data_IF_853574813467
#
_entry.id   IF_853574813467
#
_cell.length_a   1.000
_cell.length_b   1.000
_cell.length_c   1.000
_cell.angle_alpha   90.00
_cell.angle_beta   90.00
_cell.angle_gamma   90.00
#
_symmetry.space_group_name_H-M   'P 1'
#
loop_
_entity.id
_entity.type
_entity.pdbx_description
1 polymer ?
#
# COMPACT_ATOMS: atom_id res chain seq x y z
N UNK A 1 5.28 -29.85 -22.37
CA UNK A 1 5.12 -28.51 -23.05
C UNK A 1 4.93 -27.55 -21.35
N UNK A 2 6.04 -26.81 -20.80
CA UNK A 2 6.11 -26.09 -19.54
C UNK A 2 5.55 -25.15 -19.71
N UNK A 3 4.74 -24.69 -19.91
CA UNK A 3 3.95 -22.94 -19.35
C UNK A 3 4.37 -22.78 -18.37
N UNK A 4 5.72 -22.09 -18.37
CA UNK A 4 6.30 -21.76 -17.31
C UNK A 4 5.36 -20.57 -16.71
N UNK A 5 4.12 -20.60 -16.09
CA UNK A 5 3.62 -20.04 -15.86
C UNK A 5 4.53 -18.73 -14.52
N UNK A 6 4.59 -17.33 -15.06
CA UNK A 6 5.70 -16.60 -14.68
C UNK A 6 4.61 -16.31 -12.98
N UNK A 7 5.97 -16.20 -12.38
CA UNK A 7 5.55 -16.31 -10.58
C UNK A 7 5.05 -14.89 -10.46
N UNK A 8 3.39 -14.67 -10.07
CA UNK A 8 3.09 -13.23 -10.01
C UNK A 8 3.74 -12.37 -9.02
N UNK A 9 4.46 -11.34 -9.51
CA UNK A 9 5.21 -10.41 -8.72
C UNK A 9 4.37 -10.11 -7.40
N UNK A 10 5.58 -8.90 -6.12
CA UNK A 10 4.52 -8.40 -5.32
C UNK A 10 3.88 -7.11 -5.56
N UNK A 11 4.57 -6.94 -6.62
CA UNK A 11 3.25 -5.79 -7.15
C UNK A 11 2.01 -5.51 -7.75
N UNK A 12 2.12 -6.61 -8.81
CA UNK A 12 0.78 -7.95 -8.98
C UNK A 12 -0.32 -8.41 -8.40
N UNK A 13 0.59 -9.14 -6.64
CA UNK A 13 -0.24 -9.39 -5.42
C UNK A 13 -0.74 -8.02 -4.83
N UNK A 14 0.10 -6.95 -5.18
CA UNK A 14 -0.47 -5.84 -4.57
C UNK A 14 -2.13 -5.55 -5.33
N UNK A 15 -1.60 -5.27 -6.73
CA UNK A 15 -2.78 -5.14 -7.35
C UNK A 15 -4.10 -5.91 -7.25
N UNK A 16 -3.83 -6.62 -6.67
CA UNK A 16 -4.72 -7.64 -6.93
C UNK A 16 -5.64 -7.46 -5.23
N UNK A 17 -4.62 -7.15 -4.13
CA UNK A 17 -5.33 -6.65 -2.75
C UNK A 17 -5.76 -5.32 -2.80
N UNK A 18 -5.47 -4.93 -2.98
CA UNK A 18 -5.72 -3.13 -3.72
C UNK A 18 -7.42 -3.21 -4.47
N UNK A 19 -7.47 -3.79 -5.15
CA UNK A 19 -8.49 -4.48 -6.32
C UNK A 19 -9.75 -4.98 -5.28
N UNK A 20 -9.04 -5.91 -4.50
CA UNK A 20 -10.13 -6.62 -3.42
C UNK A 20 -10.59 -5.86 -2.28
N UNK A 21 -9.89 -4.85 -1.83
CA UNK A 21 -10.04 -3.85 -0.53
C UNK A 21 -10.91 -2.58 -1.37
N UNK A 22 -10.62 -1.77 -2.45
CA UNK A 22 -11.72 -1.21 -3.03
C UNK A 22 -13.34 -1.67 -3.61
N UNK A 23 -13.06 -3.17 -3.42
CA UNK A 23 -14.32 -3.93 -3.69
C UNK A 23 -15.31 -4.25 -2.49
N UNK A 24 -14.66 -4.42 -1.26
CA UNK A 24 -15.33 -5.14 -0.06
C UNK A 24 -15.90 -3.11 0.30
N UNK A 25 -16.74 -3.60 0.99
CA UNK A 25 -17.75 -2.43 2.48
C UNK A 25 -15.98 -1.90 3.44
N UNK A 26 -16.69 -0.89 3.94
CA UNK A 26 -15.18 -0.25 4.41
C UNK A 26 -14.93 -0.92 5.63
N UNK A 27 -15.47 -2.02 6.27
CA UNK A 27 -15.32 -3.26 7.58
C UNK A 27 -14.90 -4.11 7.04
N UNK A 28 -15.37 -4.44 6.07
CA UNK A 28 -15.01 -5.61 5.47
C UNK A 28 -13.65 -5.98 4.66
N UNK A 29 -12.76 -5.16 4.95
CA UNK A 29 -11.45 -5.67 4.24
C UNK A 29 -10.71 -5.56 5.98
N UNK A 30 -10.84 -5.23 6.92
CA UNK A 30 -10.72 -5.54 8.13
C UNK A 30 -10.71 -6.57 8.36
N UNK A 31 -12.34 -6.81 8.23
CA UNK A 31 -12.69 -8.83 8.63
C UNK A 31 -11.54 -9.46 7.84
N UNK A 32 -11.58 -9.30 6.50
CA UNK A 32 -10.94 -9.99 5.56
C UNK A 32 -8.98 -10.77 5.94
N UNK A 33 -8.82 -9.45 6.77
CA UNK A 33 -7.35 -9.37 6.91
C UNK A 33 -7.07 -10.13 8.36
N UNK A 34 -8.20 -10.24 9.50
CA UNK A 34 -8.02 -10.79 10.89
C UNK A 34 -8.40 -12.43 9.93
N UNK A 35 -9.23 -12.59 9.27
CA UNK A 35 -9.62 -13.61 8.79
C UNK A 35 -8.29 -14.97 8.20
N UNK A 36 -7.62 -13.93 7.24
CA UNK A 36 -6.49 -13.86 6.82
C UNK A 36 -5.69 -14.48 7.85
N UNK A 37 -4.92 -13.53 8.68
CA UNK A 37 -4.25 -13.92 9.08
C UNK A 37 -4.46 -14.97 10.61
N UNK A 38 -5.69 -14.90 11.15
CA UNK A 38 -6.06 -16.20 11.91
C UNK A 38 -5.85 -17.78 11.40
N UNK A 39 -5.80 -17.92 9.48
CA UNK A 39 -5.73 -19.02 9.17
C UNK A 39 -4.55 -19.16 8.91
N UNK A 40 -3.69 -18.32 8.82
CA UNK A 40 -2.16 -18.58 8.68
C UNK A 40 -1.65 -18.44 9.84
N UNK A 41 -2.17 -18.36 10.83
CA UNK A 41 -1.38 -18.37 12.33
C UNK A 41 -1.94 -19.50 12.69
N UNK A 42 -2.52 -20.23 12.14
CA UNK A 42 -3.15 -21.68 12.68
C UNK A 42 -2.66 -22.85 11.79
N UNK A 43 -1.59 -22.15 10.63
CA UNK A 43 -0.89 -23.35 9.77
C UNK A 43 -2.72 -23.90 9.13
N UNK A 44 -3.31 -23.48 8.58
CA UNK A 44 -4.46 -23.93 8.20
C UNK A 44 -4.73 -24.44 6.95
N UNK A 45 -5.16 -25.62 6.50
CA UNK A 45 -4.62 -26.05 4.88
C UNK A 45 -5.14 -25.04 3.64
N UNK A 46 -4.47 -24.70 2.81
CA UNK A 46 -4.80 -24.13 1.79
C UNK A 46 -6.26 -24.11 1.00
N UNK A 47 -7.12 -25.16 1.10
CA UNK A 47 -8.34 -25.21 0.47
C UNK A 47 -9.08 -24.63 1.73
N UNK A 48 -8.81 -25.28 3.02
CA UNK A 48 -9.53 -24.05 4.09
C UNK A 48 -9.92 -22.67 4.17
N UNK A 49 -8.47 -22.13 3.91
CA UNK A 49 -7.73 -20.95 3.69
C UNK A 49 -9.32 -20.14 2.15
N UNK A 50 -9.02 -20.86 1.15
CA UNK A 50 -9.24 -20.65 0.28
C UNK A 50 -10.62 -20.61 0.28
N UNK A 51 -12.08 -21.53 1.42
CA UNK A 51 -13.22 -21.75 1.46
C UNK A 51 -13.36 -20.47 2.30
N UNK A 52 -12.69 -19.98 3.32
CA UNK A 52 -13.20 -19.05 4.12
C UNK A 52 -12.84 -17.70 3.94
N UNK A 53 -12.07 -17.45 2.72
CA UNK A 53 -11.64 -16.09 2.01
C UNK A 53 -12.90 -15.88 1.05
N UNK A 54 -13.75 -16.88 0.61
CA UNK A 54 -14.76 -16.83 -0.54
C UNK A 54 -15.37 -15.55 -0.79
N UNK A 55 -16.60 -16.09 0.42
CA UNK A 55 -17.34 -14.81 0.73
C UNK A 55 -17.22 -13.46 0.76
N UNK A 56 -15.62 -13.23 0.71
CA UNK A 56 -15.19 -11.85 0.35
C UNK A 56 -14.78 -11.22 -0.97
N UNK A 57 -15.05 -12.39 -1.90
CA UNK A 57 -15.36 -11.86 -3.58
C UNK A 57 -16.51 -12.00 -3.97
N UNK A 58 -17.50 -11.67 -3.05
CA UNK A 58 -19.23 -11.38 -3.73
C UNK A 58 -19.22 -10.53 -4.61
N UNK A 59 -18.67 -9.13 -4.72
CA UNK A 59 -18.83 -8.20 -4.95
C UNK A 59 -17.76 -7.70 -5.73
N UNK A 60 -16.42 -8.62 -6.27
CA UNK A 60 -15.60 -8.74 -6.96
C UNK A 60 -15.29 -10.15 -7.38
N UNK A 61 -16.64 -11.02 -8.02
CA UNK A 61 -16.22 -12.30 -8.75
C UNK A 61 -15.12 -12.64 -9.69
N UNK A 62 -14.73 -11.33 -10.54
CA UNK A 62 -13.89 -11.76 -11.37
C UNK A 62 -12.30 -11.50 -10.45
N UNK A 63 -12.44 -11.35 -9.39
CA UNK A 63 -11.52 -11.62 -8.66
C UNK A 63 -10.96 -12.92 -7.93
N UNK A 64 -11.71 -13.81 -7.94
CA UNK A 64 -12.01 -14.85 -7.21
C UNK A 64 -10.98 -15.95 -8.40
N UNK A 65 -10.95 -16.09 -9.56
CA UNK A 65 -10.34 -17.26 -10.74
C UNK A 65 -8.97 -16.31 -10.29
N UNK A 66 -8.42 -15.07 -9.87
CA UNK A 66 -6.80 -14.94 -9.66
C UNK A 66 -6.65 -15.39 -8.60
N UNK A 67 -7.41 -15.24 -7.57
CA UNK A 67 -7.29 -15.88 -5.68
C UNK A 67 -7.17 -17.23 -5.94
N UNK A 68 -7.96 -18.21 -6.64
CA UNK A 68 -7.75 -19.55 -6.74
C UNK A 68 -6.50 -20.05 -7.45
N UNK A 69 -6.16 -19.10 -8.61
CA UNK A 69 -4.48 -19.49 -8.90
C UNK A 69 -3.71 -19.49 -8.18
N UNK A 70 -3.80 -18.01 -7.36
CA UNK A 70 -2.46 -17.71 -6.14
C UNK A 70 -2.37 -18.88 -5.19
N UNK A 71 -3.62 -19.39 -4.87
CA UNK A 71 -3.86 -20.05 -3.51
C UNK A 71 -3.27 -21.72 -4.21
N UNK A 72 -3.76 -22.28 -5.27
CA UNK A 72 -2.77 -23.52 -5.98
C UNK A 72 -1.26 -23.13 -6.33
N UNK A 73 -0.53 -21.89 -6.34
CA UNK A 73 0.67 -21.39 -6.36
C UNK A 73 1.15 -21.49 -4.92
N UNK A 74 0.47 -20.79 -3.67
CA UNK A 74 1.09 -21.06 -2.54
C UNK A 74 0.78 -22.55 -1.76
N UNK A 75 -0.07 -24.05 -2.52
CA UNK A 75 0.22 -25.01 -2.03
C UNK A 75 1.85 -25.99 -2.42
N UNK A 76 1.88 -25.25 -3.54
CA UNK A 76 3.31 -25.58 -3.96
C UNK A 76 4.69 -24.73 -3.45
N UNK A 77 4.37 -23.49 -3.15
CA UNK A 77 5.25 -22.94 -2.66
C UNK A 77 4.91 -22.12 -1.74
N UNK A 78 5.16 -22.87 0.17
CA UNK A 78 5.09 -21.81 1.21
C UNK A 78 5.57 -20.38 0.97
N UNK A 79 6.93 -20.04 0.55
CA UNK A 79 7.27 -18.36 0.40
C UNK A 79 6.48 -18.07 -0.23
N UNK A 80 5.56 -18.17 -1.25
CA UNK A 80 4.81 -17.30 -1.78
C UNK A 80 3.14 -17.00 -1.32
N UNK A 81 3.18 -17.79 -0.09
CA UNK A 81 1.46 -17.53 1.10
C UNK A 81 2.50 -16.54 1.58
N UNK A 82 3.98 -16.44 2.21
CA UNK A 82 4.34 -16.04 3.37
C UNK A 82 4.77 -14.38 2.38
N UNK A 83 5.06 -14.22 1.06
CA UNK A 83 5.26 -13.44 0.54
C UNK A 83 3.72 -12.63 0.24
N UNK A 84 3.08 -13.36 0.11
CA UNK A 84 0.86 -12.39 -0.27
C UNK A 84 1.00 -12.46 0.87
N UNK A 85 1.16 -12.94 2.26
CA UNK A 85 0.88 -12.54 3.41
C UNK A 85 1.36 -11.22 3.87
N UNK A 86 2.95 -10.96 3.60
CA UNK A 86 3.58 -9.56 3.81
C UNK A 86 2.90 -8.46 2.75
N UNK A 87 2.44 -8.96 1.61
CA UNK A 87 1.42 -7.81 0.95
C UNK A 87 0.19 -7.63 1.23
N UNK A 88 -0.94 -8.67 1.60
CA UNK A 88 -1.89 -8.23 1.77
C UNK A 88 -1.78 -6.97 3.53
N UNK A 89 -0.75 -7.68 4.21
CA UNK A 89 -0.60 -6.78 5.55
C UNK A 89 -0.32 -5.42 5.00
N UNK A 90 0.96 -5.28 4.05
CA UNK A 90 1.05 -3.93 3.46
C UNK A 90 0.08 -3.08 3.19
N UNK A 91 -1.02 -3.55 2.25
CA UNK A 91 -1.93 -3.22 1.53
C UNK A 91 -2.42 -2.08 1.64
N UNK A 92 -2.43 -1.34 3.22
CA UNK A 92 -3.44 -0.30 3.64
C UNK A 92 -1.88 0.92 3.26
N UNK A 93 -0.75 0.91 3.68
CA UNK A 93 0.32 1.36 3.64
C UNK A 93 0.05 1.47 2.06
N UNK A 94 0.69 0.84 1.14
CA UNK A 94 1.17 0.72 -0.22
C UNK A 94 -0.15 1.40 -0.90
N UNK A 95 -1.45 1.41 -0.47
CA UNK A 95 -2.22 2.18 -1.00
C UNK A 95 -1.91 4.04 -0.83
N UNK A 96 -1.81 4.08 0.40
CA UNK A 96 -1.28 5.29 0.71
C UNK A 96 0.29 5.96 0.41
N UNK A 97 0.90 5.07 -0.15
CA UNK A 97 2.25 5.43 -1.21
C UNK A 97 1.54 5.78 -2.46
N UNK A 98 0.85 4.64 -3.39
CA UNK A 98 0.62 4.67 -4.32
C UNK A 98 -0.02 6.25 -4.62
N UNK A 99 -1.12 6.78 -3.76
CA UNK A 99 -1.52 7.88 -3.95
C UNK A 99 -0.62 9.12 -4.02
N UNK A 100 0.64 8.85 -3.18
CA UNK A 100 1.51 9.91 -2.71
C UNK A 100 2.26 10.33 -4.26
N UNK A 101 2.62 9.19 -4.81
CA UNK A 101 3.58 8.88 -5.90
C UNK A 101 2.51 9.27 -7.05
N UNK A 102 1.48 9.17 -7.13
CA UNK A 102 1.14 9.16 -8.33
C UNK A 102 1.92 8.55 -9.60
N UNK A 103 1.97 7.97 -9.62
CA UNK A 103 3.04 7.13 -11.06
C UNK A 103 3.84 5.80 -10.56
N UNK A 104 2.86 4.64 -11.41
CA UNK A 104 2.47 3.70 -11.64
C UNK A 104 4.25 3.26 -11.35
N UNK A 105 4.75 3.91 -12.37
CA UNK A 105 6.43 3.18 -12.71
C UNK A 105 6.96 3.38 -10.96
N UNK A 106 7.11 4.78 -10.86
CA UNK A 106 7.63 4.90 -9.02
C UNK A 106 7.03 4.25 -8.25
N UNK A 107 6.15 4.00 -8.53
CA UNK A 107 5.51 2.76 -6.99
C UNK A 107 6.04 1.24 -7.36
N UNK A 108 6.28 0.70 -8.76
CA UNK A 108 6.60 -0.26 -9.24
C UNK A 108 8.34 -0.35 -8.37
N UNK A 109 9.35 0.48 -8.85
CA UNK A 109 9.76 0.96 -8.17
C UNK A 109 10.49 0.29 -6.47
N UNK A 110 9.65 1.36 -5.82
CA UNK A 110 9.25 1.24 -4.16
C UNK A 110 9.11 0.28 -3.61
N UNK A 111 7.72 -0.53 -4.57
CA UNK A 111 7.30 -1.97 -4.14
C UNK A 111 8.90 -3.02 -4.50
N UNK A 112 9.57 -2.81 -5.55
CA UNK A 112 10.81 -3.86 -5.45
C UNK A 112 11.85 -3.51 -4.43
N UNK A 113 12.12 -2.33 -4.10
CA UNK A 113 12.91 -1.73 -3.03
C UNK A 113 12.75 -2.73 -1.37
N UNK A 114 11.23 -2.52 -1.45
CA UNK A 114 10.47 -2.94 -0.07
C UNK A 114 11.31 -4.96 -0.28
N UNK A 115 11.45 -5.19 -1.44
CA UNK A 115 11.85 -6.91 -1.10
C UNK A 115 10.97 -7.71 -0.45
N UNK A 116 9.70 -7.52 -1.12
CA UNK A 116 8.47 -8.70 -0.19
C UNK A 116 8.57 -9.63 -0.78
N UNK A 117 9.30 -10.73 -1.80
CA UNK A 117 9.69 -11.38 -2.53
C UNK A 117 11.03 -12.22 -1.91
N UNK A 118 12.09 -11.42 -1.18
CA UNK A 118 13.32 -12.02 -0.70
C UNK A 118 13.29 -12.01 0.74
N UNK A 119 12.48 -13.27 1.36
CA UNK A 119 12.13 -13.78 2.85
C UNK A 119 14.28 -13.27 3.72
N UNK A 120 15.41 -13.72 3.18
CA UNK A 120 16.55 -13.39 3.06
C UNK A 120 17.00 -12.27 3.56
N UNK A 121 16.28 -10.93 2.61
CA UNK A 121 16.49 -9.63 2.73
C UNK A 121 16.58 -9.45 4.19
N UNK A 122 17.52 -9.04 5.13
CA UNK A 122 17.85 -8.26 6.35
C UNK A 122 17.30 -6.94 6.51
N UNK A 123 16.56 -6.51 7.44
CA UNK A 123 15.81 -5.37 8.12
C UNK A 123 16.67 -4.39 7.68
N UNK A 124 18.07 -4.19 7.97
CA UNK A 124 18.39 -3.10 7.77
C UNK A 124 18.91 -3.12 5.66
N UNK A 125 19.04 -4.35 4.66
CA UNK A 125 18.78 -4.40 3.39
C UNK A 125 17.56 -3.37 2.64
N UNK A 126 16.43 -4.32 3.37
CA UNK A 126 15.32 -3.32 3.31
C UNK A 126 15.16 -1.49 3.85
N UNK A 127 15.39 -1.15 4.70
CA UNK A 127 15.68 0.31 4.51
C UNK A 127 17.00 1.05 4.35
N UNK A 128 17.34 0.21 3.72
CA UNK A 128 18.76 0.79 2.89
C UNK A 128 17.74 0.75 1.25
N UNK A 129 17.62 -0.15 1.36
CA UNK A 129 16.63 -0.02 -0.65
C UNK A 129 15.51 1.14 -0.48
N UNK A 130 15.18 1.11 0.74
CA UNK A 130 13.78 2.18 1.05
C UNK A 130 14.29 3.89 0.67
N UNK A 131 15.32 3.67 1.65
CA UNK A 131 15.93 5.29 1.88
C UNK A 131 16.97 5.37 0.20
N UNK A 132 17.68 4.62 -0.85
CA UNK A 132 18.22 5.01 -1.76
C UNK A 132 17.14 5.33 -2.87
N UNK A 133 15.78 4.75 -2.29
CA UNK A 133 14.62 5.02 -3.21
C UNK A 133 14.34 6.29 -2.70
N UNK A 134 14.10 6.83 -1.42
CA UNK A 134 13.23 7.97 -1.02
C UNK A 134 14.51 9.23 -1.51
N UNK A 135 15.47 8.78 -1.56
CA UNK A 135 16.52 10.01 -1.87
C UNK A 135 16.07 10.71 -3.36
N UNK A 136 15.97 9.53 -4.36
CA UNK A 136 15.50 9.84 -5.55
C UNK A 136 14.46 10.77 -5.85
N UNK A 137 13.82 10.84 -4.94
CA UNK A 137 12.04 11.96 -4.82
C UNK A 137 12.46 13.19 -4.32
N UNK A 138 11.67 14.01 -5.17
CA UNK A 138 11.65 15.58 -5.09
C UNK A 138 11.27 15.43 -3.35
N UNK A 139 11.72 16.66 -2.59
CA UNK A 139 12.10 16.69 -1.04
C UNK A 139 10.46 16.65 -0.63
N UNK A 140 9.25 17.54 -0.96
CA UNK A 140 7.65 17.30 -1.23
C UNK A 140 7.33 16.16 -1.10
N UNK A 141 7.21 15.43 -1.97
CA UNK A 141 6.83 14.15 -1.89
C UNK A 141 7.46 13.07 -0.97
N UNK A 142 9.14 12.76 -0.94
CA UNK A 142 9.86 12.57 0.70
C UNK A 142 9.02 12.51 0.97
N UNK A 143 9.03 13.44 1.86
CA UNK A 143 8.46 14.26 3.18
C UNK A 143 6.38 13.65 2.94
N UNK A 144 6.06 13.55 2.43
CA UNK A 144 4.68 12.74 2.61
C UNK A 144 4.69 11.28 2.42
N UNK A 145 5.49 10.42 2.05
CA UNK A 145 5.84 9.46 2.07
C UNK A 145 6.26 8.54 3.83
N UNK A 146 7.00 9.76 4.01
CA UNK A 146 7.96 10.00 5.65
C UNK A 146 6.52 9.99 6.18
N UNK A 147 5.77 10.76 6.01
CA UNK A 147 4.49 10.89 6.95
C UNK A 147 3.58 9.77 6.89
N UNK A 148 3.39 8.87 5.93
CA UNK A 148 2.65 7.43 5.57
C UNK A 148 3.71 7.21 6.86
N UNK A 149 4.86 6.38 6.90
CA UNK A 149 5.16 5.72 7.67
C UNK A 149 5.28 6.23 9.05
N UNK A 150 5.27 7.06 9.29
CA UNK A 150 5.25 7.84 10.87
C UNK A 150 3.15 7.46 11.12
N UNK A 151 2.76 7.79 10.36
CA UNK A 151 1.06 7.51 10.73
C UNK A 151 0.93 5.83 10.76
N UNK A 152 1.46 4.90 9.86
CA UNK A 152 1.35 3.72 9.83
C UNK A 152 1.82 3.26 11.33
N UNK A 153 3.31 3.50 11.15
CA UNK A 153 4.24 3.07 12.63
C UNK A 153 3.28 3.46 14.24
N UNK A 154 2.32 4.39 13.93
CA UNK A 154 1.86 5.24 15.24
C UNK A 154 0.27 4.36 14.97
N UNK A 155 -0.14 4.10 13.93
CA UNK A 155 -1.18 3.34 14.24
C UNK A 155 -1.44 1.97 14.76
N UNK A 156 -0.27 1.39 14.00
CA UNK A 156 0.22 -0.04 14.95
C UNK A 156 0.68 0.02 16.25
N UNK A 157 1.46 0.87 16.81
CA UNK A 157 2.06 0.87 17.42
C UNK A 157 1.39 1.33 19.12
N UNK A 158 0.11 2.53 18.52
CA UNK A 158 -1.05 3.11 19.54
C UNK A 158 -2.24 2.87 19.24
N UNK A 159 -2.34 1.93 18.03
CA UNK A 159 -3.62 2.10 17.71
C UNK A 159 -4.75 3.20 17.01
N UNK A 160 -4.08 4.66 16.92
CA UNK A 160 -4.89 5.71 16.75
C UNK A 160 -5.33 5.36 15.31
N UNK A 161 -6.83 5.76 15.18
CA UNK A 161 -7.67 5.97 13.63
C UNK A 161 -6.78 7.00 13.29
N UNK A 162 -7.58 6.56 11.39
CA UNK A 162 -7.08 7.42 10.66
C UNK A 162 -7.60 9.09 10.94
N UNK A 163 -8.85 9.05 11.73
CA UNK A 163 -9.79 10.54 12.32
C UNK A 163 -8.18 11.21 13.44
N UNK A 164 -7.85 10.42 13.92
CA UNK A 164 -7.20 11.18 15.14
C UNK A 164 -5.84 11.57 14.48
N UNK A 165 -5.16 10.29 13.54
CA UNK A 165 -4.03 11.00 12.95
C UNK A 165 -4.62 12.62 12.44
N UNK A 166 -5.91 12.20 11.43
CA UNK A 166 -5.90 13.39 10.83
C UNK A 166 -6.14 14.80 11.81
N UNK A 167 -7.01 14.45 12.18
CA UNK A 167 -6.66 15.79 13.78
C UNK A 167 -5.52 16.22 14.36
N UNK A 168 -4.84 15.36 14.43
CA UNK A 168 -3.22 16.16 14.93
C UNK A 168 -2.75 16.37 14.39
N UNK A 169 -2.83 16.10 12.36
CA UNK A 169 -1.99 17.09 11.42
C UNK A 169 -2.51 18.03 11.23
N UNK A 170 -4.07 18.65 11.19
CA UNK A 170 -4.56 19.93 11.10
C UNK A 170 -4.55 20.86 12.68
N UNK A 171 -4.50 19.99 13.53
CA UNK A 171 -3.61 21.01 14.76
C UNK A 171 -2.42 21.31 14.46
N UNK A 172 -1.37 20.96 14.12
CA UNK A 172 -0.10 21.40 13.60
C UNK A 172 0.16 22.18 12.34
N UNK A 173 -1.34 22.79 12.03
CA UNK A 173 -1.67 23.30 10.60
C UNK A 173 -0.97 22.65 9.32
N UNK A 174 -1.09 21.95 9.07
CA UNK A 174 -1.03 20.84 8.05
C UNK A 174 0.99 20.78 7.80
N UNK A 175 1.60 20.96 8.33
CA UNK A 175 3.01 21.40 8.81
C UNK A 175 3.37 19.64 8.88
N UNK A 176 3.79 19.39 8.07
CA UNK A 176 4.23 17.75 8.04
C UNK A 176 5.46 17.40 8.27
N UNK A 177 6.59 18.15 8.76
CA UNK A 177 7.63 17.78 9.06
C UNK A 177 7.57 18.09 10.52
N UNK A 178 6.74 19.01 11.58
CA UNK A 178 6.57 19.14 12.69
C UNK A 178 5.52 17.98 13.63
N UNK A 179 4.56 17.33 12.36
CA UNK A 179 3.83 16.22 12.24
C UNK A 179 4.77 15.20 13.14
N UNK A 180 5.60 14.67 11.47
CA UNK A 180 6.33 13.75 11.71
C UNK A 180 7.11 13.36 13.33
N UNK A 181 7.64 14.46 13.69
CA UNK A 181 8.79 14.96 14.61
C UNK A 181 7.50 14.42 15.93
N UNK A 182 6.41 15.49 15.17
CA UNK A 182 5.10 14.45 16.70
C UNK A 182 5.20 13.56 17.22
N UNK A 183 4.87 12.87 15.92
CA UNK A 183 4.24 10.85 15.87
C UNK A 183 5.54 10.32 16.48
N UNK A 184 6.90 10.67 15.81
CA UNK A 184 7.66 9.57 16.30
C UNK A 184 8.18 10.51 17.98
N UNK A 185 8.10 11.44 18.44
CA UNK A 185 8.23 11.86 19.82
C UNK A 185 7.00 10.93 20.36
N UNK A 186 5.76 10.77 20.40
CA UNK A 186 4.58 10.50 20.65
C UNK A 186 4.90 8.62 20.92
N UNK A 187 5.61 8.12 20.29
CA UNK A 187 5.82 6.53 19.66
C UNK A 187 6.77 5.92 21.11
N UNK A 188 7.77 7.38 21.49
CA UNK A 188 8.81 6.94 22.69
C UNK A 188 8.12 6.34 23.65
N UNK A 189 6.83 6.76 24.12
CA UNK A 189 6.01 6.24 24.95
C UNK A 189 5.92 4.74 25.03
N UNK A 190 5.83 4.00 23.78
CA UNK A 190 5.70 2.32 23.52
C UNK A 190 7.31 1.77 23.48
N UNK A 191 7.90 2.67 22.92
CA UNK A 191 9.40 2.12 22.40
C UNK A 191 10.48 2.21 23.16
N UNK A 192 10.40 2.99 23.78
CA UNK A 192 11.30 3.53 25.13
C UNK A 192 10.41 3.53 26.55
N UNK A 193 9.68 2.81 27.02
CA UNK A 193 8.55 3.06 28.30
C UNK A 193 8.82 4.79 28.29
N UNK A 194 9.28 5.23 28.18
CA UNK A 194 9.08 7.06 28.00
C UNK A 194 7.98 7.38 28.61
N UNK A 195 7.88 8.29 29.58
CA UNK A 195 6.90 7.96 30.89
C UNK A 195 6.11 9.47 29.94
N UNK A 196 4.72 9.69 30.30
CA UNK A 196 3.95 10.28 29.64
C UNK A 196 4.09 11.74 29.39
N UNK A 197 4.57 12.11 30.95
CA UNK A 197 4.97 13.75 30.95
C UNK A 197 6.04 14.03 30.50
N UNK A 198 6.91 13.23 30.33
CA UNK A 198 8.49 13.73 29.42
C UNK A 198 8.45 13.56 28.19
N UNK A 199 7.12 12.55 27.28
CA UNK A 199 6.80 12.74 26.28
C UNK A 199 6.18 13.87 25.86
N UNK A 200 5.06 13.89 26.36
CA UNK A 200 4.42 15.65 26.88
C UNK A 200 5.47 16.89 26.72
N UNK A 201 6.12 16.70 27.82
CA UNK A 201 7.42 17.96 27.47
C UNK A 201 8.14 17.68 26.41
N UNK A 202 9.05 17.18 25.88
CA UNK A 202 9.03 16.78 24.48
C UNK A 202 8.70 17.88 23.00
N UNK A 203 7.05 17.24 23.39
CA UNK A 203 6.37 17.26 22.27
C UNK A 203 5.93 19.11 22.87
N UNK A 204 5.94 19.94 23.46
CA UNK A 204 6.09 21.23 24.36
C UNK A 204 7.10 21.61 23.45
N UNK A 205 8.55 21.18 24.04
CA UNK A 205 9.44 22.00 23.47
C UNK A 205 9.25 22.04 21.65
N UNK A 206 9.35 21.02 21.32
CA UNK A 206 8.81 20.82 19.89
C UNK A 206 8.13 22.10 18.88
N UNK A 207 6.79 22.19 19.66
CA UNK A 207 5.63 22.65 19.16
C UNK A 207 5.69 24.01 19.25
N UNK A 208 6.35 24.75 20.66
CA UNK A 208 6.23 25.83 21.06
C UNK A 208 7.70 26.72 20.51
N UNK A 209 8.92 26.12 19.67
CA UNK A 209 9.91 26.25 18.76
C UNK A 209 9.32 26.89 17.70
N UNK A 210 8.13 26.11 16.37
CA UNK A 210 7.89 26.18 15.21
C UNK A 210 6.29 27.29 15.51
N UNK A 211 5.25 26.60 16.22
CA UNK A 211 4.21 27.06 16.44
C UNK A 211 3.43 27.27 17.90
N UNK A 212 3.93 28.51 18.63
CA UNK A 212 3.44 28.76 19.94
C UNK A 212 1.84 28.15 20.16
N UNK A 213 1.73 29.16 19.44
CA UNK A 213 -0.29 29.55 19.59
C UNK A 213 -0.82 28.24 19.64
N UNK A 214 -0.81 27.03 19.13
CA UNK A 214 -1.79 25.75 18.98
C UNK A 214 -1.23 24.99 20.50
N UNK A 215 -0.34 25.17 21.06
CA UNK A 215 0.04 24.31 22.55
C UNK A 215 -0.76 23.99 23.64
N UNK A 216 -1.75 24.83 23.55
CA UNK A 216 -3.03 24.98 24.33
C UNK A 216 -3.99 23.55 23.79
N UNK A 217 -3.98 23.94 22.30
CA UNK A 217 -5.23 22.56 21.65
C UNK A 217 -4.17 21.19 21.35
N UNK A 218 -3.22 21.73 21.18
CA UNK A 218 -1.99 19.87 21.29
C UNK A 218 -2.17 19.35 22.51
N UNK A 219 -2.13 20.65 23.68
CA UNK A 219 -1.89 19.83 25.27
C UNK A 219 -3.52 18.98 25.59
N UNK A 220 -4.52 20.05 25.38
CA UNK A 220 -6.07 18.95 25.11
C UNK A 220 -5.99 17.88 24.57
N UNK A 221 -5.40 17.96 23.09
CA UNK A 221 -5.37 16.56 22.85
C UNK A 221 -4.61 15.40 22.85
N UNK A 222 -3.55 15.72 23.39
CA UNK A 222 -2.79 14.83 24.52
C UNK A 222 -3.50 14.40 25.76
N UNK A 223 -3.96 15.29 26.35
CA UNK A 223 -4.99 14.42 27.86
C UNK A 223 -6.26 14.39 27.30
N UNK A 224 -6.42 14.28 26.37
CA UNK A 224 -7.83 13.31 25.78
C UNK A 224 -7.45 11.89 25.11
N UNK A 225 -6.24 11.97 24.47
CA UNK A 225 -5.34 10.60 23.77
C UNK A 225 -4.88 9.88 25.20
N UNK A 226 -4.35 10.25 26.51
CA UNK A 226 -4.07 9.56 27.17
C UNK A 226 -5.26 9.22 28.15
N UNK A 227 -6.13 9.12 28.35
CA UNK A 227 -7.09 8.95 29.39
C UNK A 227 -8.19 8.56 28.60
N UNK A 228 -8.33 8.33 27.10
CA UNK A 228 -9.34 7.41 26.57
C UNK A 228 -10.57 8.51 26.34
N UNK A 229 -10.66 9.51 26.50
CA UNK A 229 -11.43 10.57 26.72
C UNK A 229 -11.55 11.32 25.31
N UNK A 230 -11.26 10.08 23.99
CA UNK A 230 -11.34 10.94 23.20
C UNK A 230 -12.90 10.98 22.67
N UNK A 231 -13.69 12.55 22.68
CA UNK A 231 -14.96 12.80 22.26
C UNK A 231 -14.71 13.91 21.53
N UNK A 232 -14.63 13.67 19.67
CA UNK A 232 -15.00 14.41 18.74
C UNK A 232 -15.72 15.49 19.03
N UNK A 233 -16.60 16.17 19.92
CA UNK A 233 -17.63 17.27 19.97
C UNK A 233 -16.99 18.66 20.56
N UNK A 234 -15.47 18.36 20.66
CA UNK A 234 -14.90 19.95 21.13
C UNK A 234 -13.50 20.69 20.02
N UNK A 235 -13.18 20.43 19.02
CA UNK A 235 -13.03 21.28 17.96
C UNK A 235 -13.08 21.27 17.07
N UNK A 236 -14.49 21.12 16.72
CA UNK A 236 -15.28 21.75 15.22
C UNK A 236 -16.64 23.06 16.19
N UNK A 237 -15.09 24.15 16.16
CA UNK A 237 -15.64 25.17 16.26
C UNK A 237 -15.18 26.53 15.65
N UNK A 238 -14.51 26.20 14.16
CA UNK A 238 -13.89 27.24 13.82
C UNK A 238 -13.35 27.11 12.80
N UNK A 239 -13.62 25.32 11.99
CA UNK A 239 -12.91 25.07 10.25
C UNK A 239 -13.83 24.80 9.45
N UNK A 240 -15.34 24.63 9.32
CA UNK A 240 -16.34 24.37 8.74
C UNK A 240 -16.66 25.72 7.65
N UNK A 241 -16.15 26.45 7.76
CA UNK A 241 -16.92 28.31 7.10
C UNK A 241 -16.43 27.64 5.47
N UNK A 242 -15.25 26.73 5.34
CA UNK A 242 -14.77 26.95 3.78
C UNK A 242 -14.96 26.07 3.01
N UNK A 243 -15.61 24.65 2.68
CA UNK A 243 -15.59 23.96 1.70
C UNK A 243 -17.25 23.53 1.37
N UNK A 244 -17.69 24.34 1.60
CA UNK A 244 -19.46 24.16 1.07
C UNK A 244 -19.38 25.06 -0.79
N UNK A 245 -19.64 24.67 -1.64
CA UNK A 245 -19.53 25.45 -2.92
C UNK A 245 -18.72 24.53 -4.07
N UNK A 246 -19.16 23.31 -4.12
CA UNK A 246 -19.04 23.38 -5.78
C UNK A 246 -20.13 22.08 -6.36
N UNK A 247 -20.82 21.97 -6.30
CA UNK A 247 -22.01 21.20 -6.44
C UNK A 247 -22.64 21.81 -8.02
N UNK A 248 -21.94 21.89 -9.61
CA UNK A 248 -22.92 22.15 -10.51
C UNK A 248 -23.20 20.84 -11.25
N UNK A 249 -24.86 20.71 -11.15
CA UNK A 249 -25.39 19.42 -11.64
C UNK A 249 -25.08 19.83 -13.32
N UNK A 250 -24.79 19.18 -14.84
CA UNK A 250 -25.28 19.56 -15.60
C UNK A 250 -25.97 17.81 -16.21
N UNK A 251 -27.30 17.86 -15.91
CA UNK A 251 -27.91 16.94 -16.86
C UNK A 251 -28.23 16.92 -18.15
N UNK A 252 -28.35 15.73 -18.58
CA UNK A 252 -29.38 15.28 -20.15
C UNK A 252 -28.02 14.85 -21.01
N UNK A 253 -28.90 13.57 -21.52
CA UNK A 253 -29.06 12.99 -22.82
C UNK A 253 -29.30 11.36 -22.65
N UNK A 254 -30.12 10.95 -22.91
CA UNK A 254 -30.81 9.73 -22.84
C UNK A 254 -30.90 9.36 -24.55
N UNK A 255 -30.34 8.24 -24.42
CA UNK A 255 -30.35 7.26 -26.05
C UNK A 255 -30.52 5.93 -25.28
N UNK A 256 -31.81 5.87 -26.15
CA UNK A 256 -32.09 3.57 -25.88
C UNK A 256 -31.21 3.27 -27.03
N UNK A 257 -30.10 2.33 -26.52
CA UNK A 257 -29.42 1.56 -27.50
C UNK A 257 -29.41 0.06 -26.87
N UNK A 258 -29.72 -0.93 -27.34
CA UNK A 258 -30.17 -1.81 -27.79
C UNK A 258 -28.68 -3.23 -26.88
N UNK A 259 -29.80 -4.04 -26.68
CA UNK A 259 -28.47 -5.30 -26.13
C UNK A 259 -27.67 -6.16 -26.94
N UNK A 260 -26.56 -5.51 -26.45
CA UNK A 260 -25.29 -5.83 -26.75
C UNK A 260 -24.29 -6.09 -25.24
N UNK A 261 -25.13 -7.03 -24.23
CA UNK A 261 -23.99 -7.64 -23.25
C UNK A 261 -23.38 -8.83 -23.91
N UNK A 262 -21.93 -7.80 -24.55
CA UNK A 262 -20.54 -8.30 -24.47
C UNK A 262 -19.83 -7.77 -23.32
N UNK A 263 -20.14 -8.89 -22.21
CA UNK A 263 -19.42 -8.24 -21.03
C UNK A 263 -17.54 -8.15 -21.22
N UNK A 264 -17.60 -6.83 -21.77
CA UNK A 264 -16.20 -6.48 -21.92
C UNK A 264 -15.72 -6.02 -20.53
N UNK A 265 -15.06 -7.15 -19.97
CA UNK A 265 -14.72 -7.53 -18.27
C UNK A 265 -13.45 -6.37 -18.25
N UNK A 266 -13.76 -5.54 -17.62
CA UNK A 266 -12.83 -4.61 -17.37
C UNK A 266 -11.71 -5.11 -17.36
N UNK A 267 -10.31 -5.13 -17.35
CA UNK A 267 -9.13 -5.82 -16.48
C UNK A 267 -8.97 -4.54 -15.69
N UNK A 268 -8.28 -5.17 -14.74
CA UNK A 268 -7.68 -4.45 -13.56
C UNK A 268 -6.36 -4.52 -14.13
N UNK A 269 -5.77 -2.84 -13.95
CA UNK A 269 -4.32 -2.61 -14.55
C UNK A 269 -3.52 -3.85 -13.50
N UNK A 270 -2.35 -4.37 -13.84
CA UNK A 270 -1.30 -4.73 -13.04
C UNK A 270 -1.76 -5.94 -11.98
N UNK A 271 -2.93 -6.56 -12.42
CA UNK A 271 -3.83 -7.61 -11.95
C UNK A 271 -3.56 -8.78 -13.29
N UNK A 272 -3.00 -9.99 -12.43
CA UNK A 272 -2.23 -10.85 -13.61
C UNK A 272 -3.60 -11.92 -13.95
N UNK A 273 -4.33 -11.39 -14.83
CA UNK A 273 -5.50 -12.05 -15.89
C UNK A 273 -4.81 -12.92 -16.55
N UNK A 274 -4.28 -14.06 -16.47
CA UNK A 274 -4.19 -15.02 -17.20
C UNK A 274 -5.60 -15.29 -18.33
N UNK A 275 -5.63 -14.87 -19.62
CA UNK A 275 -6.53 -15.52 -20.14
C UNK A 275 -6.37 -17.33 -20.70
N UNK A 276 -7.49 -17.70 -19.64
CA UNK A 276 -7.52 -19.30 -19.66
C UNK A 276 -8.04 -19.26 -21.09
N UNK A 277 -7.32 -19.31 -22.53
CA UNK A 277 -7.88 -20.15 -23.78
C UNK A 277 -8.98 -20.97 -23.71
N UNK A 278 -9.03 -21.91 -22.97
CA UNK A 278 -10.21 -22.52 -23.04
C UNK A 278 -11.68 -22.06 -22.44
N UNK A 279 -11.95 -20.91 -21.99
CA UNK A 279 -12.77 -20.13 -22.22
C UNK A 279 -13.25 -19.53 -23.39
N UNK A 280 -12.28 -19.02 -23.99
CA UNK A 280 -12.41 -18.40 -25.31
C UNK A 280 -12.96 -19.74 -26.74
N UNK A 281 -12.39 -20.57 -26.76
CA UNK A 281 -12.81 -22.40 -27.29
C UNK A 281 -14.06 -22.87 -27.73
N UNK A 282 -14.57 -22.18 -26.43
CA UNK A 282 -16.31 -22.81 -26.82
C UNK A 282 -17.45 -22.04 -27.19
N UNK A 283 -16.64 -20.81 -28.18
CA UNK A 283 -17.56 -19.65 -28.92
C UNK A 283 -16.20 -19.23 -30.34
N UNK A 284 -15.97 -20.73 -30.81
CA UNK A 284 -15.18 -20.27 -31.78
C UNK A 284 -15.44 -21.17 -32.69
N UNK A 285 -16.45 -21.32 -33.35
CA UNK A 285 -16.37 -22.15 -34.97
C UNK A 285 -15.84 -22.31 -35.43
N UNK A 286 -15.29 -23.67 -35.69
CA UNK A 286 -15.10 -24.52 -37.21
C UNK A 286 -14.41 -23.41 -38.35
N UNK A 287 -13.22 -23.29 -38.68
CA UNK A 287 -12.69 -23.60 -40.29
C UNK A 287 -11.41 -23.23 -40.42
N UNK A 288 -10.64 -24.15 -41.11
CA UNK A 288 -9.33 -23.98 -42.14
C UNK A 288 -8.29 -24.33 -41.43
N UNK A 289 -7.99 -25.51 -41.98
CA UNK A 289 -6.75 -26.48 -41.96
C UNK A 289 -5.56 -24.92 -42.94
N UNK A 290 -4.58 -25.17 -42.74
CA UNK A 290 -3.12 -25.53 -43.24
C UNK A 290 -1.42 -25.56 -43.17
N UNK A 291 -0.66 -26.65 -42.94
CA UNK A 291 1.04 -26.43 -42.74
C UNK A 291 1.78 -26.28 -43.54
N UNK A 292 2.43 -25.85 -43.30
CA UNK A 292 3.73 -25.35 -43.83
C UNK A 292 4.72 -24.42 -43.00
N UNK A 293 6.12 -24.88 -42.56
CA UNK A 293 6.58 -24.94 -43.70
C UNK A 293 8.64 -24.34 -43.83
N UNK A 294 9.69 -24.25 -42.96
CA UNK A 294 10.63 -24.18 -42.79
C UNK A 294 11.87 -22.94 -43.23
N UNK A 295 12.45 -22.90 -42.52
CA UNK A 295 14.03 -22.40 -42.61
C UNK A 295 14.18 -21.13 -42.90
N UNK A 296 15.95 -20.41 -42.21
CA UNK A 296 17.09 -21.02 -41.54
C UNK A 296 18.02 -19.75 -41.96
N UNK A 297 19.14 -19.83 -40.32
CA UNK A 297 20.02 -19.43 -40.51
C UNK A 297 20.39 -17.66 -40.13
N UNK A 298 21.24 -18.03 -38.73
CA UNK A 298 22.60 -17.15 -38.63
C UNK A 298 23.21 -16.03 -38.97
N UNK A 299 24.12 -14.90 -38.86
CA UNK A 299 25.50 -14.91 -37.85
C UNK A 299 25.40 -13.24 -37.72
N UNK A 300 25.89 -12.68 -36.46
CA UNK A 300 26.26 -11.76 -35.92
C UNK A 300 27.70 -10.55 -36.23
N UNK A 301 28.23 -9.56 -35.35
CA UNK A 301 27.94 -8.46 -34.87
C UNK A 301 28.99 -7.53 -35.53
N UNK A 302 29.16 -5.78 -35.00
CA UNK A 302 30.17 -5.82 -33.98
C UNK A 302 29.46 -4.18 -33.55
N UNK A 303 29.88 -3.43 -32.59
CA UNK A 303 31.18 -3.75 -31.36
C UNK A 303 31.03 -2.12 -30.75
N UNK A 304 31.31 -2.14 -29.49
CA UNK A 304 31.71 -1.21 -28.69
C UNK A 304 31.83 0.19 -28.49
N UNK A 305 31.12 1.26 -27.03
CA UNK A 305 32.11 2.22 -26.94
C UNK A 305 32.18 2.34 -24.98
N UNK A 306 32.85 2.85 -24.64
CA UNK A 306 32.76 3.09 -23.25
C UNK A 306 32.92 4.10 -23.07
N UNK A 307 32.45 5.15 -21.95
CA UNK A 307 32.77 5.96 -21.13
C UNK A 307 31.81 6.40 -19.69
N UNK A 308 32.36 6.34 -18.73
CA UNK A 308 32.84 7.43 -17.92
C UNK A 308 32.35 8.39 -17.07
N UNK A 309 32.42 8.79 -15.76
CA UNK A 309 32.45 9.86 -14.91
C UNK A 309 30.90 10.82 -15.15
N UNK A 310 30.39 10.64 -13.66
CA UNK A 310 30.59 11.66 -13.05
C UNK A 310 29.66 11.93 -11.35
N UNK A 311 29.97 12.14 -10.33
CA UNK A 311 29.36 11.85 -9.26
C UNK A 311 29.01 13.81 -9.15
N UNK A 312 28.36 14.12 -8.05
CA UNK A 312 29.04 14.97 -7.10
C UNK A 312 28.08 15.05 -5.84
N UNK A 313 27.99 15.59 -4.88
CA UNK A 313 28.51 14.87 -3.18
C UNK A 313 26.67 16.13 -3.21
N UNK A 314 25.56 15.45 -2.05
CA UNK A 314 24.72 16.41 -1.49
C UNK A 314 24.16 15.73 -0.90
N UNK A 315 24.63 16.04 1.13
CA UNK A 315 23.15 15.97 1.57
C UNK A 315 22.92 14.49 2.96
N UNK A 316 23.56 14.82 4.03
CA UNK A 316 23.11 14.15 5.12
C UNK A 316 21.72 13.51 4.98
N UNK A 317 21.56 12.21 5.30
CA UNK A 317 21.16 11.52 5.78
C UNK A 317 21.33 11.24 7.14
N UNK A 318 19.68 11.83 7.37
CA UNK A 318 19.59 11.62 8.61
C UNK A 318 19.44 9.92 9.22
N UNK A 319 20.11 9.72 10.13
CA UNK A 319 20.21 8.45 10.72
C UNK A 319 19.02 7.67 11.47
N UNK A 320 18.45 6.68 10.61
CA UNK A 320 17.70 6.08 10.72
C UNK A 320 17.82 4.49 11.70
N UNK A 321 19.32 4.32 12.29
CA UNK A 321 19.38 3.36 13.42
C UNK A 321 18.42 3.15 14.01
N UNK A 322 17.84 4.30 14.70
CA UNK A 322 17.20 3.55 15.83
C UNK A 322 15.86 3.45 15.38
N UNK A 323 15.26 2.33 14.39
CA UNK A 323 13.97 2.09 13.76
C UNK A 323 14.13 0.31 14.07
N UNK A 324 14.62 0.19 15.55
CA UNK A 324 14.80 -1.07 15.78
C UNK A 324 13.05 -1.67 16.74
N UNK A 325 12.40 -2.60 16.30
CA UNK A 325 11.83 -3.56 16.74
C UNK A 325 12.23 -4.49 17.35
N UNK A 326 11.84 -4.57 18.27
CA UNK A 326 12.29 -5.76 19.51
C UNK A 326 11.46 -7.26 18.49
N UNK A 327 12.74 -8.73 19.06
CA UNK A 327 12.19 -9.78 18.06
C UNK A 327 10.86 -10.15 19.20
#
# INVERSE_FOLDING_TARGET
MSDHFARPTPYSQFCFFKSLSLSLYEYDWYNFVECWQAMVAENAPIPVLRLNLAPFFGNSKRLLPVFDRYMALATVDPDFLSTMTTVVMSTPLLIKVQAILRSNSLFSVYVDALKLDNQSASHAEVMRCVQDFLAQLPAPICLRVQRAFAEAEASDSMGLSNTTLDMAFELLHSDTQLYIDFLKTLQLNQTRNMPWHTVVSKIKTLVLAKKPYTWNDVDRFLQQLHWGHFQQQYYYSGATAAMAYNEESSSSGGALMEDDDELVMERVEGVDYVIDKLDDMELGTELESTPQGSHQKHFPPPGITQAAEDSPSALGVADFSEMSISE
#
